data_IF_429505606355
#
_entry.id   IF_429505606355
#
_cell.length_a   1.000
_cell.length_b   1.000
_cell.length_c   1.000
_cell.angle_alpha   90.00
_cell.angle_beta   90.00
_cell.angle_gamma   90.00
#
_symmetry.space_group_name_H-M   'P 1'
#
loop_
_entity.id
_entity.type
_entity.pdbx_description
1 polymer ?
#
# COMPACT_ATOMS: atom_id res chain seq x y z
N UNK A 1 15.50 38.76 7.17
CA UNK A 1 13.85 38.98 7.03
C UNK A 1 13.07 37.97 7.91
N UNK A 2 11.97 38.93 8.92
CA UNK A 2 11.33 38.23 9.79
C UNK A 2 10.09 37.78 8.94
N UNK A 3 10.13 35.88 9.66
CA UNK A 3 8.78 35.50 8.96
C UNK A 3 7.80 35.67 9.08
N UNK A 4 6.73 35.37 8.47
CA UNK A 4 5.48 36.46 8.14
C UNK A 4 4.43 35.49 9.24
N UNK A 5 4.41 36.00 10.26
CA UNK A 5 3.66 35.15 11.30
C UNK A 5 2.40 35.21 11.31
N UNK A 6 1.57 35.55 10.25
CA UNK A 6 0.08 35.13 10.30
C UNK A 6 -0.26 34.03 9.15
N UNK A 7 1.09 33.85 8.00
CA UNK A 7 1.04 32.85 7.37
C UNK A 7 1.84 31.77 7.98
N UNK A 8 2.69 31.85 9.07
CA UNK A 8 3.04 30.51 10.11
C UNK A 8 1.97 30.28 10.96
N UNK A 9 0.87 30.89 11.41
CA UNK A 9 -0.18 30.41 12.12
C UNK A 9 -1.07 29.54 11.39
N UNK A 10 -1.18 30.00 10.09
CA UNK A 10 -2.39 29.46 9.33
C UNK A 10 -1.49 28.43 8.59
N UNK A 11 -0.43 28.12 8.55
CA UNK A 11 0.51 27.02 8.41
C UNK A 11 0.32 25.95 9.55
N UNK A 12 0.59 26.23 10.55
CA UNK A 12 0.30 25.55 11.83
C UNK A 12 -0.98 24.57 11.85
N UNK A 13 -2.25 25.83 11.95
CA UNK A 13 -3.38 25.00 11.89
C UNK A 13 -3.82 24.49 10.71
N UNK A 14 -3.29 24.53 9.65
CA UNK A 14 -3.31 23.30 8.14
C UNK A 14 -2.92 22.30 8.46
N UNK A 15 -1.56 22.28 8.75
CA UNK A 15 -0.79 21.03 9.58
C UNK A 15 -1.71 20.20 10.67
N UNK A 16 -2.42 20.85 11.51
CA UNK A 16 -2.99 20.01 12.50
C UNK A 16 -4.66 19.50 12.19
N UNK A 17 -5.02 20.55 10.88
CA UNK A 17 -5.91 19.96 9.70
C UNK A 17 -5.63 18.82 9.43
N UNK A 18 -4.44 19.02 8.58
CA UNK A 18 -3.91 17.98 7.73
C UNK A 18 -3.96 16.39 8.83
N UNK A 19 -3.50 16.52 9.76
CA UNK A 19 -3.28 15.45 10.68
C UNK A 19 -4.79 14.33 10.96
N UNK A 20 -5.18 15.30 11.18
CA UNK A 20 -7.02 15.41 11.69
C UNK A 20 -7.60 14.47 10.37
N UNK A 21 -7.38 14.89 8.95
CA UNK A 21 -7.82 14.24 8.00
C UNK A 21 -7.52 13.44 7.36
N UNK A 22 -5.94 12.60 7.74
CA UNK A 22 -5.64 11.62 7.67
C UNK A 22 -6.26 10.53 8.61
N UNK A 23 -5.64 10.99 9.90
CA UNK A 23 -6.52 9.92 10.97
C UNK A 23 -8.05 9.90 10.46
N UNK A 24 -9.38 10.83 10.09
CA UNK A 24 -10.39 10.74 9.51
C UNK A 24 -10.20 9.71 8.03
N UNK A 25 -8.96 9.60 7.36
CA UNK A 25 -8.70 9.35 5.82
C UNK A 25 -8.70 7.70 6.41
N UNK A 26 -8.07 7.37 7.26
CA UNK A 26 -7.73 6.34 7.35
C UNK A 26 -8.80 5.26 8.40
N UNK A 27 -9.70 6.00 9.18
CA UNK A 27 -10.89 5.24 9.96
C UNK A 27 -11.93 5.15 8.70
N UNK A 28 -12.27 5.67 7.93
CA UNK A 28 -12.84 5.65 6.45
C UNK A 28 -12.45 4.31 6.11
N UNK A 29 -11.10 4.48 5.76
CA UNK A 29 -10.15 3.21 4.75
C UNK A 29 -10.33 2.03 5.42
N UNK A 30 -10.59 2.14 6.78
CA UNK A 30 -10.53 0.72 7.76
C UNK A 30 -11.88 0.34 7.86
N UNK A 31 -13.41 1.04 7.23
CA UNK A 31 -14.80 1.05 7.41
C UNK A 31 -14.57 0.23 6.17
N UNK A 32 -14.07 0.60 4.96
CA UNK A 32 -13.70 0.49 3.96
C UNK A 32 -13.32 -1.15 3.71
N UNK A 33 -12.16 -1.06 4.33
CA UNK A 33 -11.56 -2.96 4.32
C UNK A 33 -12.44 -3.49 5.16
N UNK A 34 -13.08 -3.35 6.11
CA UNK A 34 -14.01 -4.22 6.99
C UNK A 34 -15.03 -4.98 6.01
N UNK A 35 -15.63 -3.88 5.48
CA UNK A 35 -16.85 -4.05 4.10
C UNK A 35 -16.45 -5.31 3.27
N UNK A 36 -15.43 -4.75 2.62
CA UNK A 36 -14.71 -5.21 1.44
C UNK A 36 -14.27 -6.80 1.45
N UNK A 37 -13.89 -7.19 3.14
CA UNK A 37 -13.73 -8.33 3.92
C UNK A 37 -14.79 -9.05 4.05
N UNK A 38 -16.08 -8.50 4.57
CA UNK A 38 -17.03 -9.37 4.75
C UNK A 38 -17.91 -9.97 3.62
N UNK A 39 -17.83 -8.54 2.45
CA UNK A 39 -18.29 -9.02 1.16
C UNK A 39 -17.56 -10.03 0.59
N UNK A 40 -16.00 -10.36 0.73
CA UNK A 40 -15.41 -11.10 0.37
C UNK A 40 -15.25 -13.04 1.11
N UNK A 41 -15.66 -12.77 2.12
CA UNK A 41 -16.06 -13.89 3.19
C UNK A 41 -17.61 -14.41 2.49
N UNK A 42 -18.49 -13.81 2.06
CA UNK A 42 -19.81 -14.18 1.74
C UNK A 42 -19.58 -14.68 0.23
N UNK A 43 -18.79 -14.13 -0.67
CA UNK A 43 -18.12 -14.78 -1.39
C UNK A 43 -18.11 -16.19 -1.61
N UNK A 44 -16.81 -16.26 -0.98
CA UNK A 44 -16.35 -17.28 -0.65
C UNK A 44 -17.02 -18.54 -0.13
N UNK A 45 -18.03 -17.73 1.03
CA UNK A 45 -19.05 -19.19 1.21
C UNK A 45 -19.91 -19.41 0.77
N UNK A 46 -20.34 -18.87 -0.45
CA UNK A 46 -21.28 -18.78 -1.30
C UNK A 46 -20.68 -19.94 -2.67
N UNK A 47 -19.22 -19.53 -2.98
CA UNK A 47 -18.65 -20.35 -3.31
C UNK A 47 -18.29 -22.24 -2.82
N UNK A 48 -18.54 -21.90 -1.30
CA UNK A 48 -17.95 -23.39 -0.63
C UNK A 48 -19.16 -23.94 -0.89
N UNK A 49 -20.74 -23.41 -0.30
CA UNK A 49 -21.80 -24.13 -0.85
C UNK A 49 -21.71 -24.65 -1.89
N UNK A 50 -21.78 -24.68 -2.79
CA UNK A 50 -22.00 -24.28 -4.33
C UNK A 50 -21.18 -25.65 -4.85
N UNK A 51 -19.83 -25.22 -4.48
CA UNK A 51 -18.80 -26.49 -4.40
C UNK A 51 -19.51 -27.76 -3.93
N UNK A 52 -19.68 -27.76 -2.41
CA UNK A 52 -20.64 -29.35 -2.02
C UNK A 52 -21.27 -29.27 -2.36
N UNK A 53 -22.47 -28.52 -2.80
CA UNK A 53 -23.70 -29.32 -3.28
C UNK A 53 -23.37 -29.94 -4.89
N UNK A 54 -22.48 -29.34 -5.55
CA UNK A 54 -21.86 -29.74 -6.69
C UNK A 54 -21.34 -31.13 -6.48
N UNK A 55 -20.17 -30.96 -5.56
CA UNK A 55 -19.49 -32.87 -5.15
C UNK A 55 -20.63 -33.69 -4.89
N UNK A 56 -21.62 -33.19 -4.03
CA UNK A 56 -22.67 -34.34 -3.40
C UNK A 56 -23.44 -34.51 -5.10
N UNK A 57 -23.79 -33.52 -5.89
CA UNK A 57 -24.49 -34.25 -6.82
C UNK A 57 -23.46 -34.93 -8.03
N UNK A 58 -22.44 -34.72 -8.24
CA UNK A 58 -21.10 -36.01 -8.93
C UNK A 58 -21.61 -36.87 -8.04
N UNK A 59 -21.19 -37.11 -6.65
CA UNK A 59 -21.33 -38.58 -5.98
C UNK A 59 -22.35 -39.38 -6.40
N UNK A 60 -23.34 -38.90 -6.28
CA UNK A 60 -24.52 -39.25 -6.38
C UNK A 60 -25.21 -39.89 -8.00
N UNK A 61 -23.98 -39.41 -9.11
CA UNK A 61 -24.21 -39.38 -10.26
C UNK A 61 -23.30 -40.57 -10.59
N UNK A 62 -21.87 -40.89 -9.84
CA UNK A 62 -21.20 -41.76 -9.53
C UNK A 62 -21.67 -43.34 -9.20
N UNK A 63 -22.41 -43.22 -7.94
CA UNK A 63 -23.06 -44.20 -7.68
C UNK A 63 -24.21 -44.60 -8.25
N UNK A 64 -24.83 -44.17 -8.60
CA UNK A 64 -26.15 -44.37 -9.86
C UNK A 64 -25.81 -44.65 -11.06
N UNK A 65 -24.58 -44.41 -11.83
CA UNK A 65 -23.51 -45.00 -12.41
C UNK A 65 -23.06 -46.66 -12.16
N UNK A 66 -22.40 -46.59 -11.28
CA UNK A 66 -21.55 -47.74 -10.64
C UNK A 66 -23.37 -48.67 -10.22
N UNK A 67 -24.35 -48.90 -9.81
CA UNK A 67 -25.28 -49.50 -9.76
C UNK A 67 -26.30 -50.17 -11.02
N UNK A 68 -26.14 -49.55 -12.41
CA UNK A 68 -26.13 -49.70 -13.30
C UNK A 68 -25.05 -50.95 -14.11
N UNK A 69 -24.19 -50.66 -13.49
CA UNK A 69 -22.52 -51.65 -14.15
C UNK A 69 -22.68 -53.54 -13.84
N UNK A 70 -23.51 -53.56 -13.48
CA UNK A 70 -23.27 -54.79 -12.41
C UNK A 70 -24.81 -55.87 -12.42
N UNK A 71 -25.19 -56.60 -13.61
CA UNK A 71 -25.66 -57.68 -13.50
C UNK A 71 -26.10 -58.40 -15.24
N UNK A 72 -25.71 -59.16 -15.48
CA UNK A 72 -26.17 -60.03 -16.86
C UNK A 72 -26.58 -61.07 -16.12
N UNK A 73 -27.87 -61.32 -15.80
CA UNK A 73 -28.64 -62.92 -15.24
C UNK A 73 -29.67 -62.99 -16.17
N UNK A 74 -29.37 -64.02 -17.57
CA UNK A 74 -30.40 -65.09 -17.77
C UNK A 74 -31.68 -65.15 -17.48
N UNK A 75 -32.45 -64.47 -18.45
CA UNK A 75 -34.11 -65.38 -18.39
C UNK A 75 -34.82 -65.32 -17.63
N UNK A 76 -36.26 -64.98 -17.76
CA UNK A 76 -37.13 -65.51 -18.06
C UNK A 76 -38.84 -64.45 -17.90
N UNK A 77 -39.56 -65.07 -18.80
CA UNK A 77 -41.01 -63.89 -18.93
C UNK A 77 -41.40 -63.59 -17.58
N UNK A 78 -42.18 -62.30 -17.28
CA UNK A 78 -43.58 -62.06 -16.97
C UNK A 78 -44.00 -60.33 -17.56
N UNK A 79 -45.87 -60.47 -18.25
CA UNK A 79 -45.89 -59.01 -17.94
C UNK A 79 -46.24 -58.46 -17.26
N UNK A 80 -46.28 -56.96 -17.60
CA UNK A 80 -46.97 -55.36 -17.19
C UNK A 80 -46.84 -55.44 -15.84
N UNK A 81 -46.23 -54.39 -14.98
CA UNK A 81 -47.12 -53.20 -14.25
C UNK A 81 -45.90 -51.91 -14.55
N UNK A 82 -45.75 -50.99 -15.47
CA UNK A 82 -46.22 -49.65 -15.31
C UNK A 82 -46.14 -49.14 -14.01
N UNK A 83 -45.32 -48.97 -13.00
CA UNK A 83 -45.02 -47.70 -12.09
C UNK A 83 -43.93 -47.93 -10.96
N UNK A 84 -42.78 -48.42 -11.43
CA UNK A 84 -41.85 -47.64 -10.89
C UNK A 84 -41.62 -45.97 -10.60
N UNK A 85 -42.80 -45.97 -9.25
CA UNK A 85 -42.51 -44.21 -9.19
C UNK A 85 -40.92 -43.96 -8.71
N UNK A 86 -40.48 -42.91 -9.96
CA UNK A 86 -38.89 -42.54 -9.65
C UNK A 86 -39.12 -40.88 -9.59
N UNK A 87 -40.47 -40.40 -8.77
CA UNK A 87 -40.09 -39.20 -8.21
C UNK A 87 -39.32 -39.13 -7.24
N UNK A 88 -38.64 -39.70 -7.40
CA UNK A 88 -37.39 -39.40 -6.20
C UNK A 88 -36.42 -39.04 -6.92
N UNK A 89 -36.01 -38.44 -7.68
CA UNK A 89 -35.33 -37.63 -8.38
C UNK A 89 -34.97 -36.71 -8.70
N UNK A 90 -35.06 -36.15 -7.21
CA UNK A 90 -34.37 -34.92 -7.03
C UNK A 90 -32.88 -34.59 -7.79
N UNK A 91 -33.20 -34.06 -8.66
CA UNK A 91 -32.11 -33.44 -9.81
C UNK A 91 -31.80 -32.07 -9.21
N UNK A 92 -31.15 -32.50 -7.65
CA UNK A 92 -31.24 -30.87 -7.30
C UNK A 92 -29.74 -30.53 -7.48
N UNK A 93 -29.61 -29.83 -8.73
CA UNK A 93 -28.52 -28.30 -8.56
C UNK A 93 -29.07 -27.73 -8.00
N UNK A 94 -28.45 -27.40 -6.42
CA UNK A 94 -29.17 -26.12 -6.34
C UNK A 94 -29.19 -24.72 -6.57
N UNK A 95 -30.01 -24.37 -6.75
CA UNK A 95 -30.38 -23.45 -7.49
C UNK A 95 -29.91 -21.91 -6.70
N UNK A 96 -30.21 -20.53 -7.33
CA UNK A 96 -29.95 -19.59 -6.45
C UNK A 96 -31.13 -19.23 -5.63
N UNK A 97 -32.20 -19.79 -5.85
CA UNK A 97 -33.51 -19.45 -5.11
C UNK A 97 -33.16 -20.45 -3.32
N UNK A 98 -31.99 -21.66 -3.82
CA UNK A 98 -31.79 -22.64 -2.75
C UNK A 98 -30.77 -22.08 -1.63
N UNK A 99 -30.14 -21.21 -1.86
CA UNK A 99 -29.41 -20.25 -1.30
C UNK A 99 -30.15 -19.61 -0.08
N UNK A 100 -29.46 -19.52 1.20
CA UNK A 100 -29.77 -18.80 2.16
C UNK A 100 -29.65 -16.73 1.59
N UNK A 101 -30.56 -16.09 1.56
CA UNK A 101 -31.08 -14.96 0.95
C UNK A 101 -29.52 -13.72 1.08
N UNK A 102 -28.79 -14.20 2.21
CA UNK A 102 -27.48 -13.37 2.51
C UNK A 102 -26.44 -13.91 1.39
N UNK A 103 -26.41 -15.10 0.77
CA UNK A 103 -25.55 -15.81 -0.19
C UNK A 103 -26.25 -15.62 -1.52
N UNK A 104 -27.57 -14.95 -1.69
CA UNK A 104 -27.69 -15.23 -2.97
C UNK A 104 -26.98 -13.48 -3.80
N UNK A 105 -26.97 -13.63 -5.12
CA UNK A 105 -25.97 -12.59 -5.82
C UNK A 105 -26.88 -11.09 -5.56
N UNK A 106 -28.01 -10.67 -5.52
CA UNK A 106 -28.20 -9.24 -5.29
C UNK A 106 -27.98 -9.50 -3.80
N UNK A 107 -27.85 -9.55 -2.60
CA UNK A 107 -27.40 -9.58 -1.56
C UNK A 107 -26.10 -9.38 -1.64
N UNK A 108 -25.13 -9.89 -2.49
CA UNK A 108 -23.69 -10.34 -2.37
C UNK A 108 -23.04 -8.79 -3.14
N UNK A 109 -24.12 -8.52 -4.51
CA UNK A 109 -23.77 -7.19 -5.33
C UNK A 109 -23.73 -5.93 -4.05
N UNK A 110 -25.14 -5.96 -3.34
CA UNK A 110 -25.39 -4.74 -2.57
C UNK A 110 -24.35 -5.13 -1.33
N UNK A 111 -23.90 -5.66 -0.96
CA UNK A 111 -22.76 -5.52 -0.02
C UNK A 111 -21.63 -5.32 -0.81
N UNK A 112 -21.03 -5.66 -1.77
CA UNK A 112 -20.34 -4.87 -2.81
C UNK A 112 -19.99 -3.87 -2.89
N UNK A 113 -21.66 -3.15 -3.60
CA UNK A 113 -22.06 -1.86 -3.70
C UNK A 113 -21.80 -0.40 -2.51
N UNK A 114 -22.23 -1.15 -1.31
CA UNK A 114 -21.96 -0.47 -0.44
C UNK A 114 -20.51 -0.74 0.36
N UNK A 115 -19.60 -1.60 -0.12
CA UNK A 115 -18.16 -1.40 0.19
C UNK A 115 -17.72 -0.22 -0.60
N UNK A 116 -17.75 -0.25 -2.29
CA UNK A 116 -17.45 0.55 -3.18
C UNK A 116 -17.70 1.80 -2.63
N UNK A 117 -19.21 2.55 -2.32
CA UNK A 117 -19.70 3.39 -1.86
C UNK A 117 -18.47 4.14 -0.97
N UNK A 118 -18.24 3.54 0.31
CA UNK A 118 -17.16 3.71 1.41
C UNK A 118 -15.81 3.52 0.56
N UNK A 119 -14.78 2.95 -0.48
CA UNK A 119 -14.30 3.07 -1.21
C UNK A 119 -13.89 4.31 -2.03
N UNK A 120 -15.03 4.55 -2.43
CA UNK A 120 -15.43 6.15 -2.89
C UNK A 120 -15.00 7.50 -2.12
N UNK A 121 -15.84 6.89 -0.81
CA UNK A 121 -15.72 8.10 0.06
C UNK A 121 -14.26 8.22 0.45
N UNK A 122 -13.58 6.83 1.25
CA UNK A 122 -12.27 6.98 1.57
C UNK A 122 -11.04 7.30 0.75
N UNK A 123 -11.48 7.73 -1.25
CA UNK A 123 -10.62 7.87 -2.00
C UNK A 123 -11.09 9.30 -2.42
N UNK A 124 -12.45 10.34 -1.99
CA UNK A 124 -12.17 11.64 -1.74
C UNK A 124 -12.06 12.35 -0.36
N UNK A 125 -11.80 11.76 0.49
CA UNK A 125 -11.39 12.24 1.79
C UNK A 125 -9.73 12.14 1.93
N UNK A 126 -8.65 11.10 1.24
CA UNK A 126 -7.35 11.05 0.78
C UNK A 126 -7.00 12.11 -0.24
N UNK A 127 -8.01 13.11 -0.57
CA UNK A 127 -7.26 13.82 -1.93
C UNK A 127 -7.81 14.78 -1.73
N UNK A 128 -8.92 15.31 -0.32
CA UNK A 128 -9.30 16.13 0.59
C UNK A 128 -7.94 16.43 1.05
N UNK A 129 -7.25 15.65 2.11
CA UNK A 129 -6.28 15.29 2.82
C UNK A 129 -4.84 15.85 2.34
N UNK A 130 -4.77 15.43 1.05
CA UNK A 130 -3.71 15.84 0.12
C UNK A 130 -3.76 17.26 -0.18
N UNK A 131 -4.97 17.82 -0.74
CA UNK A 131 -5.20 19.28 -0.81
C UNK A 131 -4.93 20.29 0.37
N UNK A 132 -5.24 19.77 1.77
CA UNK A 132 -4.88 20.24 2.64
C UNK A 132 -3.44 20.38 3.34
N UNK A 133 -3.04 19.15 3.02
CA UNK A 133 -1.59 18.92 3.41
C UNK A 133 -0.49 19.84 2.10
N UNK A 134 -0.73 19.87 0.95
CA UNK A 134 -0.41 21.00 0.51
C UNK A 134 -0.61 22.02 0.37
N UNK A 135 -1.71 22.72 0.89
CA UNK A 135 -1.93 24.10 1.50
C UNK A 135 -0.88 24.36 2.83
N UNK A 136 -0.49 23.13 3.72
CA UNK A 136 0.27 23.99 5.00
C UNK A 136 1.34 24.16 4.05
N UNK A 137 1.79 22.93 3.22
CA UNK A 137 3.12 23.07 2.46
C UNK A 137 3.71 24.68 1.68
N UNK A 138 2.33 25.11 1.35
CA UNK A 138 2.52 26.25 1.03
C UNK A 138 2.76 27.55 1.65
N UNK A 139 1.58 27.50 2.31
CA UNK A 139 1.83 28.39 3.40
C UNK A 139 2.99 28.25 4.26
N UNK A 140 3.14 27.31 4.84
CA UNK A 140 4.54 27.05 5.46
C UNK A 140 5.82 28.01 4.68
N UNK A 141 6.03 27.50 3.23
CA UNK A 141 6.79 28.12 2.49
C UNK A 141 6.98 29.56 2.34
N UNK A 142 5.34 30.01 1.65
CA UNK A 142 5.29 31.32 1.70
C UNK A 142 5.63 31.96 3.17
N UNK A 143 5.09 31.78 4.31
CA UNK A 143 5.51 32.15 5.76
C UNK A 143 7.43 32.75 5.63
N UNK A 144 8.12 31.28 5.30
CA UNK A 144 9.64 31.47 5.06
C UNK A 144 10.11 32.45 4.15
N UNK A 145 9.29 32.85 2.77
CA UNK A 145 9.61 32.88 1.90
C UNK A 145 10.90 32.15 1.21
N UNK A 146 10.15 30.63 1.19
CA UNK A 146 11.50 29.71 0.66
C UNK A 146 11.12 28.15 0.79
N UNK A 147 11.53 27.27 0.03
CA UNK A 147 10.76 26.28 0.13
C UNK A 147 10.87 25.86 1.35
N UNK A 148 10.02 24.51 1.97
CA UNK A 148 10.02 24.11 3.17
C UNK A 148 10.99 22.85 3.63
N UNK A 149 11.59 23.03 2.98
CA UNK A 149 12.83 21.77 3.37
C UNK A 149 14.14 22.61 4.66
N UNK A 150 13.86 23.62 5.39
CA UNK A 150 14.91 24.13 6.09
C UNK A 150 15.46 23.03 7.17
N UNK A 151 14.86 22.30 7.55
CA UNK A 151 14.88 20.99 9.29
C UNK A 151 14.22 20.00 9.15
N UNK A 152 13.93 19.33 9.89
CA UNK A 152 13.74 17.85 10.05
C UNK A 152 12.19 17.81 10.15
N UNK A 153 11.37 18.65 10.23
CA UNK A 153 10.18 18.60 10.54
C UNK A 153 10.16 19.11 8.70
N UNK A 154 9.93 20.11 8.37
CA UNK A 154 9.67 20.45 6.81
C UNK A 154 9.79 19.41 5.69
N UNK A 155 11.29 18.80 6.19
CA UNK A 155 11.55 17.33 5.40
C UNK A 155 10.64 16.55 5.48
N UNK A 156 10.01 15.79 6.53
CA UNK A 156 9.18 14.66 6.49
C UNK A 156 8.04 15.27 6.14
N UNK A 157 7.39 16.32 6.20
CA UNK A 157 5.77 16.66 6.16
C UNK A 157 6.02 16.87 4.46
N UNK A 158 7.30 17.36 3.87
CA UNK A 158 7.24 17.64 2.45
C UNK A 158 7.25 16.18 1.83
N UNK A 159 8.23 15.19 2.32
CA UNK A 159 8.25 13.65 1.80
C UNK A 159 7.06 12.75 1.78
N UNK A 160 6.53 13.12 3.30
CA UNK A 160 5.05 12.89 2.95
C UNK A 160 3.68 13.25 2.45
N UNK A 161 3.91 14.12 2.09
CA UNK A 161 3.04 15.22 1.02
C UNK A 161 3.00 14.64 -0.14
N UNK A 162 4.30 14.69 -0.72
CA UNK A 162 4.62 14.02 -1.85
C UNK A 162 4.29 12.49 -1.85
N UNK A 163 4.89 11.78 -0.71
CA UNK A 163 4.14 10.17 -0.88
C UNK A 163 2.48 9.98 -1.08
N UNK A 164 1.50 11.26 -0.09
CA UNK A 164 -0.15 11.04 -0.40
C UNK A 164 0.05 11.31 -1.99
N UNK A 165 0.63 12.36 -2.22
CA UNK A 165 -0.11 12.66 -3.84
C UNK A 165 0.62 11.65 -4.86
N UNK A 166 1.79 10.80 -4.76
CA UNK A 166 2.12 9.96 -5.85
C UNK A 166 0.94 8.86 -5.53
N UNK A 167 0.66 8.70 -3.91
CA UNK A 167 -0.27 7.43 -3.90
C UNK A 167 -1.85 7.60 -4.60
N UNK A 168 -1.91 9.22 -4.55
CA UNK A 168 -3.24 9.67 -4.80
C UNK A 168 -3.20 8.65 -6.31
N UNK A 169 -1.99 9.27 -7.29
CA UNK A 169 -1.93 8.69 -8.79
C UNK A 169 -1.93 7.35 -9.50
N UNK A 170 -0.93 6.97 -8.17
CA UNK A 170 -1.42 5.55 -8.26
C UNK A 170 -2.02 4.44 -7.93
N UNK A 171 -3.28 4.71 -7.03
CA UNK A 171 -4.12 4.03 -6.32
C UNK A 171 -5.16 4.62 -6.74
N UNK A 172 -4.93 5.35 -7.81
CA UNK A 172 -6.98 5.55 -8.56
C UNK A 172 -7.62 4.39 -9.10
N UNK A 173 -7.07 3.21 -9.44
CA UNK A 173 -8.60 2.27 -10.17
C UNK A 173 -8.99 1.84 -8.63
N UNK A 174 -10.40 1.45 -8.76
CA UNK A 174 -11.02 1.07 -7.49
C UNK A 174 -10.58 -0.77 -6.77
N UNK A 175 -9.82 -1.40 -7.85
CA UNK A 175 -8.94 -2.40 -7.38
C UNK A 175 -7.95 -2.20 -6.62
N UNK A 176 -7.26 -1.16 -6.54
CA UNK A 176 -6.23 -0.66 -5.84
C UNK A 176 -6.65 0.22 -4.17
N UNK A 177 -8.09 0.54 -4.21
CA UNK A 177 -8.34 1.58 -2.88
C UNK A 177 -8.34 0.68 -1.70
N UNK A 178 -8.21 -0.69 -1.86
CA UNK A 178 -7.90 -1.45 -0.51
C UNK A 178 -6.97 -1.46 0.22
N UNK A 179 -5.59 -0.62 -0.58
CA UNK A 179 -4.60 0.22 -0.11
C UNK A 179 -4.31 0.62 0.91
N UNK A 180 -5.21 2.11 0.98
CA UNK A 180 -5.16 2.86 1.57
C UNK A 180 -4.45 3.02 2.73
N UNK A 181 -5.49 2.17 4.23
CA UNK A 181 -5.10 1.73 4.98
C UNK A 181 -3.54 1.73 4.95
N UNK A 182 -2.92 1.22 3.86
CA UNK A 182 -1.02 0.10 4.12
C UNK A 182 -0.61 1.78 3.89
N UNK A 183 -0.99 2.60 3.13
CA UNK A 183 0.05 3.81 2.75
C UNK A 183 0.08 4.81 3.65
N UNK A 184 -1.46 4.41 4.01
CA UNK A 184 -1.97 6.30 5.05
C UNK A 184 -1.55 6.09 7.06
N UNK A 185 -1.46 4.66 7.13
CA UNK A 185 -0.84 4.37 8.28
C UNK A 185 0.72 4.67 8.93
N UNK A 186 1.65 4.44 7.58
CA UNK A 186 3.32 4.94 8.07
C UNK A 186 3.13 6.42 7.75
N UNK A 187 1.99 7.01 6.64
CA UNK A 187 2.19 8.62 6.74
C UNK A 187 2.25 8.82 8.20
N UNK A 188 0.40 8.96 8.84
CA UNK A 188 0.25 9.33 9.78
C UNK A 188 1.66 9.27 11.15
N UNK A 189 2.39 8.23 10.82
CA UNK A 189 3.00 7.59 12.32
C UNK A 189 4.47 8.82 11.89
N UNK A 190 4.51 8.99 10.84
CA UNK A 190 5.40 9.69 10.42
C UNK A 190 5.71 11.42 10.55
N UNK A 191 4.12 11.41 10.76
CA UNK A 191 3.51 13.44 10.61
C UNK A 191 3.00 13.56 11.96
N UNK A 192 2.90 12.54 13.40
CA UNK A 192 2.69 12.36 14.49
C UNK A 192 4.34 12.35 14.81
N UNK A 193 5.28 11.85 14.72
CA UNK A 193 6.26 11.62 15.23
C UNK A 193 7.04 13.16 14.58
N UNK A 194 6.63 13.72 13.51
CA UNK A 194 7.46 15.22 13.23
C UNK A 194 6.92 16.38 13.98
N UNK A 195 5.62 16.09 14.30
CA UNK A 195 4.55 17.47 14.79
C UNK A 195 5.05 17.41 16.24
N UNK A 196 5.32 16.04 16.51
CA UNK A 196 5.57 16.14 18.39
C UNK A 196 7.30 15.87 19.16
N UNK A 197 7.99 15.59 17.94
CA UNK A 197 9.69 15.38 18.35
C UNK A 197 10.55 17.06 17.48
N UNK A 198 9.74 16.77 16.53
CA UNK A 198 10.95 17.46 15.24
C UNK A 198 9.99 18.80 14.72
N UNK A 199 8.68 19.13 15.81
CA UNK A 199 8.25 20.30 15.07
C UNK A 199 9.60 21.87 15.86
N UNK A 200 9.63 22.43 14.84
CA UNK A 200 10.36 23.97 14.60
C UNK A 200 9.54 25.18 14.25
N UNK A 201 10.13 26.16 14.51
CA UNK A 201 9.34 27.59 14.12
C UNK A 201 9.56 27.18 12.96
N UNK A 202 8.90 28.68 12.28
CA UNK A 202 9.32 29.11 10.90
C UNK A 202 10.66 30.13 10.91
N UNK A 203 11.54 29.94 10.49
CA UNK A 203 13.28 30.03 10.75
C UNK A 203 13.98 30.28 9.01
N UNK A 204 14.87 31.38 9.15
CA UNK A 204 15.73 30.74 7.70
C UNK A 204 16.48 30.24 7.88
N UNK A 205 16.46 29.58 7.07
CA UNK A 205 18.06 28.62 6.96
C UNK A 205 18.96 28.41 7.56
N UNK A 206 20.21 27.80 7.87
CA UNK A 206 21.74 27.64 8.36
C UNK A 206 22.23 27.67 7.24
N UNK A 207 23.30 28.31 7.63
CA UNK A 207 24.67 28.77 6.49
C UNK A 207 24.46 27.33 5.17
N UNK A 208 24.74 26.18 5.55
CA UNK A 208 24.98 24.75 4.68
C UNK A 208 23.94 25.14 3.65
N UNK A 209 22.74 25.63 3.90
CA UNK A 209 21.58 25.17 2.88
C UNK A 209 21.50 26.37 2.15
N UNK A 210 22.45 28.03 1.88
CA UNK A 210 22.20 28.59 0.97
C UNK A 210 22.72 28.53 0.15
N UNK A 211 22.32 27.23 -0.98
CA UNK A 211 23.09 26.91 -2.36
C UNK A 211 21.47 26.67 -2.67
N UNK A 212 21.55 27.10 -4.84
CA UNK A 212 20.97 26.75 -5.71
C UNK A 212 21.16 24.99 -5.43
N UNK A 213 21.92 24.67 -5.18
CA UNK A 213 21.84 22.91 -5.18
C UNK A 213 21.17 22.14 -3.81
N UNK A 214 20.66 22.78 -3.21
CA UNK A 214 20.26 22.24 -2.04
C UNK A 214 18.47 21.95 -2.33
N UNK A 215 18.12 22.60 -2.86
CA UNK A 215 16.26 22.93 -3.43
C UNK A 215 16.60 21.96 -4.47
N UNK A 216 17.04 21.63 -5.16
CA UNK A 216 17.61 20.54 -6.56
C UNK A 216 17.59 19.30 -5.90
N UNK A 217 18.48 19.04 -4.78
CA UNK A 217 18.92 17.82 -4.22
C UNK A 217 17.67 17.21 -2.86
N UNK A 218 17.45 18.18 -2.62
CA UNK A 218 16.26 17.32 -1.60
C UNK A 218 14.94 17.36 -1.96
N UNK A 219 14.07 18.30 -3.23
CA UNK A 219 13.46 17.71 -3.92
C UNK A 219 13.59 16.37 -4.53
N UNK A 220 14.86 16.15 -5.42
CA UNK A 220 14.69 15.15 -6.14
C UNK A 220 14.92 13.93 -5.07
N UNK A 221 15.23 13.42 -4.58
CA UNK A 221 15.66 12.78 -3.09
C UNK A 221 14.14 12.29 -2.41
N UNK A 222 13.52 13.81 -2.01
CA UNK A 222 12.35 13.33 -1.82
C UNK A 222 11.08 12.78 -2.56
N UNK A 223 11.07 13.20 -3.69
CA UNK A 223 10.27 12.83 -4.84
C UNK A 223 10.68 11.03 -4.95
N UNK A 224 11.56 10.69 -4.78
CA UNK A 224 12.63 9.46 -4.89
C UNK A 224 11.96 8.22 -3.82
N UNK A 225 11.91 9.11 -2.69
CA UNK A 225 11.90 8.54 -1.33
C UNK A 225 10.33 8.32 -1.33
N UNK A 226 9.26 9.54 -1.64
CA UNK A 226 8.36 9.32 -1.70
C UNK A 226 7.34 8.22 -2.77
N UNK A 227 7.96 7.73 -3.40
CA UNK A 227 7.99 6.81 -4.41
C UNK A 227 7.93 5.31 -4.21
N UNK A 228 9.36 5.44 -3.21
CA UNK A 228 10.11 4.41 -2.91
C UNK A 228 9.32 3.91 -1.89
N UNK A 229 8.63 4.95 -0.92
CA UNK A 229 7.72 3.95 0.02
C UNK A 229 6.81 3.66 0.03
N UNK A 230 5.87 3.89 -1.64
CA UNK A 230 4.93 2.91 -2.40
C UNK A 230 5.26 1.86 -2.74
N UNK A 231 6.72 1.83 -3.18
CA UNK A 231 7.32 0.68 -3.57
C UNK A 231 7.30 -0.37 -2.41
N UNK A 232 7.91 -0.24 -1.39
CA UNK A 232 8.56 -0.83 -0.46
C UNK A 232 6.93 -1.59 0.43
N UNK A 233 6.34 -0.49 0.85
CA UNK A 233 4.88 -1.19 1.29
C UNK A 233 4.32 -2.46 0.39
N UNK A 234 4.21 -1.63 -0.93
CA UNK A 234 3.86 -3.21 -1.93
C UNK A 234 4.29 -4.13 -1.62
N UNK A 235 5.76 -3.98 -1.80
CA UNK A 235 6.26 -5.34 -1.24
C UNK A 235 6.01 -6.15 -0.18
N UNK A 236 6.01 -5.38 0.97
CA UNK A 236 5.80 -5.85 2.17
C UNK A 236 4.33 -6.67 2.11
N UNK A 237 2.84 -5.92 1.78
CA UNK A 237 1.91 -6.62 1.36
C UNK A 237 2.08 -7.90 0.30
N UNK A 238 3.10 -7.60 -1.30
CA UNK A 238 3.19 -8.93 -1.41
C UNK A 238 3.69 -10.26 -0.84
N UNK A 239 4.92 -9.53 0.39
CA UNK A 239 5.37 -11.55 0.99
C UNK A 239 4.21 -11.84 1.96
N UNK A 240 3.12 -10.54 2.15
CA UNK A 240 2.36 -11.00 3.28
C UNK A 240 0.99 -11.46 2.83
N UNK A 241 0.95 -11.37 1.37
CA UNK A 241 -0.02 -11.90 0.20
C UNK A 241 0.76 -13.48 -0.28
N UNK A 242 1.66 -13.56 -0.56
CA UNK A 242 2.42 -14.89 -0.87
C UNK A 242 2.89 -15.74 0.35
N UNK A 243 2.67 -14.91 1.22
CA UNK A 243 2.46 -16.50 2.47
C UNK A 243 0.72 -16.78 3.11
N UNK A 244 -0.04 -16.03 2.50
CA UNK A 244 -1.36 -16.10 2.75
C UNK A 244 -2.35 -16.15 1.35
N UNK A 245 -1.96 -17.09 0.38
CA UNK A 245 -2.64 -17.42 -0.94
C UNK A 245 -4.35 -17.57 -0.60
N UNK A 246 -4.77 -16.84 -1.80
CA UNK A 246 -6.05 -17.19 -1.96
C UNK A 246 -6.99 -18.25 -1.79
N UNK A 247 -7.99 -18.30 -0.99
CA UNK A 247 -8.81 -19.68 -0.95
C UNK A 247 -8.03 -20.48 0.70
N UNK A 248 -7.04 -20.39 0.79
CA UNK A 248 -5.66 -20.65 1.79
C UNK A 248 -5.56 -20.01 2.88
N UNK A 249 -6.19 -18.72 3.14
CA UNK A 249 -6.13 -17.73 3.96
C UNK A 249 -6.64 -18.43 5.83
N UNK A 250 -5.20 -18.42 6.61
CA UNK A 250 -5.63 -18.78 7.79
C UNK A 250 -5.61 -18.24 9.11
N UNK A 251 -5.92 -18.13 10.28
CA UNK A 251 -5.74 -17.08 11.54
C UNK A 251 -5.76 -15.57 11.40
N UNK A 252 -5.23 -14.93 12.07
CA UNK A 252 -5.42 -13.74 12.13
C UNK A 252 -5.01 -12.75 10.63
N UNK A 253 -3.51 -13.23 10.84
CA UNK A 253 -3.05 -12.58 9.37
C UNK A 253 -3.72 -13.37 8.00
N UNK A 254 -4.83 -14.23 7.89
CA UNK A 254 -5.07 -14.50 6.72
C UNK A 254 -6.31 -13.45 6.80
N UNK A 255 -7.20 -12.69 7.75
CA UNK A 255 -8.25 -12.33 7.77
C UNK A 255 -8.23 -10.77 7.32
N UNK A 256 -6.46 -10.57 8.31
CA UNK A 256 -6.06 -9.18 7.64
C UNK A 256 -5.92 -9.13 6.13
N UNK A 257 -5.41 -10.69 5.66
CA UNK A 257 -4.49 -9.91 3.98
C UNK A 257 -6.28 -10.61 3.21
N UNK A 258 -7.14 -11.09 3.56
CA UNK A 258 -8.30 -11.66 3.16
C UNK A 258 -8.91 -10.49 2.10
N UNK A 259 -8.58 -8.97 1.91
CA UNK A 259 -9.52 -8.25 1.01
C UNK A 259 -8.03 -7.95 0.07
N UNK A 260 -6.81 -8.11 0.03
CA UNK A 260 -5.80 -7.41 -0.89
C UNK A 260 -5.96 -7.99 -1.82
N UNK A 261 -5.60 -7.20 -3.01
CA UNK A 261 -5.38 -7.40 -4.43
C UNK A 261 -4.39 -9.07 -4.41
N UNK A 262 -4.05 -9.69 -5.26
CA UNK A 262 -3.53 -10.72 -5.89
C UNK A 262 -2.08 -10.33 -5.66
N UNK A 263 -1.63 -11.59 -5.79
CA UNK A 263 0.17 -11.40 -5.25
C UNK A 263 0.54 -10.39 -6.70
N UNK A 264 0.28 -10.74 -7.82
CA UNK A 264 1.08 -10.27 -9.02
C UNK A 264 0.36 -8.74 -9.10
N UNK A 265 -0.47 -8.26 -8.77
CA UNK A 265 -1.05 -6.89 -8.74
C UNK A 265 -0.27 -6.04 -8.10
N UNK A 266 -0.07 -6.61 -6.44
CA UNK A 266 1.25 -5.99 -5.71
C UNK A 266 2.64 -5.81 -5.72
N UNK A 267 3.35 -7.38 -6.88
CA UNK A 267 4.57 -7.15 -7.30
C UNK A 267 4.61 -6.49 -8.22
N UNK A 268 3.56 -6.54 -9.15
CA UNK A 268 3.46 -5.31 -10.12
C UNK A 268 3.57 -3.85 -10.05
N UNK A 269 2.84 -3.67 -8.89
CA UNK A 269 2.84 -2.26 -8.09
C UNK A 269 4.14 -1.77 -7.30
N UNK A 270 4.58 -2.66 -6.58
CA UNK A 270 5.92 -2.62 -6.23
C UNK A 270 6.96 -2.21 -7.74
N UNK A 271 6.61 -3.15 -8.51
CA UNK A 271 8.11 -2.95 -9.80
C UNK A 271 7.88 -1.56 -10.58
N UNK A 272 6.25 -0.73 -10.91
CA UNK A 272 6.37 0.09 -11.58
C UNK A 272 6.58 1.11 -10.55
N UNK A 273 6.34 1.35 -9.23
CA UNK A 273 6.69 1.97 -8.63
C UNK A 273 8.71 2.32 -8.26
N UNK A 274 9.11 1.11 -8.28
CA UNK A 274 10.67 1.01 -8.24
C UNK A 274 11.29 1.25 -9.23
N UNK A 275 10.63 0.98 -10.80
CA UNK A 275 11.34 1.39 -11.62
C UNK A 275 11.61 3.47 -12.04
N UNK A 276 9.94 3.97 -11.24
CA UNK A 276 10.61 5.42 -11.07
C UNK A 276 11.62 5.98 -10.10
N UNK A 277 11.62 5.10 -8.54
CA UNK A 277 12.26 4.82 -7.55
C UNK A 277 13.87 5.66 -8.20
N UNK A 278 14.45 4.05 -8.48
CA UNK A 278 15.70 4.04 -9.22
C UNK A 278 16.53 5.31 -9.49
N UNK A 279 15.80 5.96 -10.50
CA UNK A 279 16.17 7.49 -11.47
C UNK A 279 16.78 8.23 -10.65
N UNK A 280 15.04 8.51 -9.94
CA UNK A 280 14.96 9.82 -9.52
C UNK A 280 15.96 9.45 -8.01
N UNK A 281 15.68 8.73 -7.05
CA UNK A 281 16.73 8.85 -6.02
C UNK A 281 17.81 8.42 -6.35
N UNK A 282 18.76 8.23 -7.55
CA UNK A 282 19.89 8.24 -7.92
C UNK A 282 19.96 9.74 -8.42
N UNK A 283 19.42 10.50 -9.43
CA UNK A 283 19.78 11.77 -9.47
C UNK A 283 19.81 12.68 -8.07
N UNK A 284 19.14 11.96 -7.07
CA UNK A 284 18.82 12.47 -5.61
C UNK A 284 20.43 12.42 -4.97
N UNK A 285 20.92 11.57 -5.20
CA UNK A 285 22.28 11.21 -5.05
C UNK A 285 23.60 11.76 -5.30
N UNK A 286 23.53 11.91 -6.70
CA UNK A 286 24.26 12.68 -8.16
C UNK A 286 23.88 13.85 -7.60
N UNK A 287 22.91 15.07 -6.91
CA UNK A 287 22.31 16.34 -6.91
C UNK A 287 23.23 16.57 -5.65
N UNK A 288 23.12 15.80 -4.56
CA UNK A 288 23.50 15.39 -3.57
C UNK A 288 25.00 15.58 -3.08
N UNK A 289 26.06 14.89 -4.02
CA UNK A 289 27.34 15.02 -4.18
C UNK A 289 27.23 16.99 -4.91
N UNK A 290 27.01 17.25 -5.48
CA UNK A 290 27.28 18.65 -6.33
C UNK A 290 26.75 19.70 -5.11
N UNK A 291 25.74 19.45 -4.28
CA UNK A 291 25.39 20.44 -3.24
C UNK A 291 26.47 20.25 -2.50
N UNK A 292 27.09 18.94 -1.94
CA UNK A 292 28.28 18.49 -1.11
C UNK A 292 29.45 19.43 -1.38
N UNK A 293 30.26 19.78 -2.81
CA UNK A 293 30.89 20.33 -2.78
C UNK A 293 30.49 21.87 -2.93
N UNK A 294 29.21 22.35 -2.77
CA UNK A 294 29.09 23.68 -2.90
C UNK A 294 28.76 23.86 -1.26
N UNK A 295 28.75 23.30 -0.19
CA UNK A 295 28.59 23.70 1.03
C UNK A 295 29.59 23.14 2.24
N UNK A 296 30.38 22.65 1.15
CA UNK A 296 32.02 21.87 2.34
C UNK A 296 33.23 21.83 1.39
N UNK A 297 32.97 21.76 0.15
CA UNK A 297 34.52 22.03 -0.88
C UNK A 297 34.76 20.55 -1.47
N UNK A 298 33.85 19.50 -0.99
CA UNK A 298 34.30 18.35 -1.53
C UNK A 298 32.57 17.39 -2.38
N UNK A 299 32.90 16.26 -3.01
CA UNK A 299 31.84 15.86 -3.77
C UNK A 299 30.88 15.02 -2.28
N UNK A 300 31.82 14.39 -1.92
CA UNK A 300 31.83 13.20 -1.13
C UNK A 300 32.75 12.64 -0.52
N UNK A 301 32.51 12.48 1.01
CA UNK A 301 32.80 12.45 2.42
C UNK A 301 32.92 10.81 2.83
N UNK A 302 31.92 10.17 2.31
CA UNK A 302 31.44 8.40 3.05
C UNK A 302 31.43 8.99 4.60
N UNK A 303 30.33 10.05 4.61
CA UNK A 303 29.86 9.91 6.20
C UNK A 303 28.53 9.11 5.77
N UNK A 304 28.01 8.60 7.14
CA UNK A 304 26.93 7.65 7.01
C UNK A 304 25.45 7.85 6.49
N UNK A 305 25.62 9.64 6.23
CA UNK A 305 23.92 9.92 5.37
C UNK A 305 24.28 9.64 3.95
N UNK A 306 25.66 10.47 3.27
CA UNK A 306 26.09 9.88 1.79
C UNK A 306 25.96 7.93 1.64
N UNK A 307 27.09 7.57 2.36
CA UNK A 307 27.04 6.10 2.59
C UNK A 307 25.48 5.34 2.42
N UNK A 308 24.85 5.38 3.35
CA UNK A 308 23.19 3.96 3.66
C UNK A 308 22.29 5.20 2.36
N UNK A 309 22.72 6.85 1.61
CA UNK A 309 22.02 6.90 0.19
C UNK A 309 22.50 5.90 -0.83
N UNK A 310 23.74 5.51 -0.85
CA UNK A 310 24.26 4.75 -1.85
C UNK A 310 24.29 3.73 -1.97
N UNK A 311 23.83 3.07 -0.83
CA UNK A 311 23.74 1.48 -0.60
C UNK A 311 22.16 1.68 -0.65
N UNK A 312 21.35 2.08 -0.07
CA UNK A 312 20.01 2.64 -0.83
C UNK A 312 19.74 2.42 -2.08
N UNK A 313 20.20 3.31 -2.82
CA UNK A 313 20.42 3.57 -4.66
C UNK A 313 20.61 1.72 -5.25
N UNK A 314 22.16 1.12 -4.68
CA UNK A 314 22.18 0.45 -4.60
C UNK A 314 21.30 -1.48 -4.72
N UNK A 315 20.53 -0.81 -3.61
CA UNK A 315 19.55 -2.22 -3.59
C UNK A 315 18.18 -2.01 -4.50
N UNK A 316 17.74 -0.96 -4.58
CA UNK A 316 16.89 -0.19 -5.17
C UNK A 316 17.21 -0.91 -7.00
N UNK A 317 18.42 -1.19 -6.98
CA UNK A 317 19.03 -1.39 -8.53
C UNK A 317 19.19 -2.87 -8.65
N UNK A 318 19.81 -3.50 -7.14
CA UNK A 318 19.74 -4.77 -6.91
C UNK A 318 18.46 -5.57 -7.20
N UNK A 319 17.11 -4.84 -6.84
CA UNK A 319 15.74 -5.59 -6.94
C UNK A 319 15.44 -5.61 -8.30
N UNK A 320 15.64 -4.32 -8.85
CA UNK A 320 15.12 -4.86 -10.31
C UNK A 320 16.17 -5.69 -11.03
N UNK A 321 17.70 -5.69 -10.88
CA UNK A 321 18.27 -6.51 -11.61
C UNK A 321 17.95 -8.10 -11.07
N UNK A 322 17.85 -8.02 -9.88
CA UNK A 322 16.99 -9.40 -9.13
C UNK A 322 15.65 -9.88 -9.80
N UNK A 323 14.70 -9.09 -10.26
CA UNK A 323 13.64 -9.05 -10.88
C UNK A 323 13.65 -9.41 -12.70
N UNK A 324 14.73 -9.17 -13.32
CA UNK A 324 15.01 -9.72 -14.31
C UNK A 324 15.89 -10.51 -14.67
N UNK A 325 16.44 -11.51 -13.54
CA UNK A 325 17.48 -12.73 -13.46
C UNK A 325 16.09 -13.89 -13.03
N UNK A 326 16.20 -14.82 -13.82
CA UNK A 326 15.56 -16.08 -13.74
C UNK A 326 15.81 -17.11 -12.23
N UNK A 327 15.01 -17.49 -11.90
CA UNK A 327 15.30 -17.77 -10.18
C UNK A 327 15.31 -17.00 -9.12
N UNK A 328 15.50 -15.68 -9.17
CA UNK A 328 14.88 -14.48 -8.38
C UNK A 328 14.15 -13.76 -8.19
N UNK A 329 13.17 -14.35 -9.68
CA UNK A 329 11.66 -13.24 -9.36
C UNK A 329 10.60 -13.71 -8.27
N UNK A 330 9.91 -12.69 -7.82
CA UNK A 330 9.25 -13.07 -6.37
C UNK A 330 9.63 -12.88 -5.61
N UNK A 331 9.43 -13.80 -4.28
CA UNK A 331 10.24 -13.74 -2.89
C UNK A 331 11.76 -13.14 -2.66
N UNK A 332 12.88 -13.23 -3.14
CA UNK A 332 13.88 -12.86 -3.69
C UNK A 332 14.17 -11.44 -3.25
N UNK A 333 13.59 -11.12 -4.79
CA UNK A 333 13.64 -9.61 -4.92
C UNK A 333 12.46 -8.99 -4.77
N UNK A 334 11.87 -9.10 -3.66
CA UNK A 334 11.02 -8.47 -2.69
C UNK A 334 11.38 -8.87 -1.58
N UNK A 335 12.29 -9.53 -0.85
CA UNK A 335 13.17 -9.22 0.47
C UNK A 335 14.22 -8.16 0.18
N UNK A 336 14.84 -7.98 -1.34
CA UNK A 336 15.51 -6.88 -1.51
C UNK A 336 15.07 -5.18 -1.55
N UNK A 337 13.56 -5.65 -1.98
CA UNK A 337 13.15 -4.15 -1.55
C UNK A 337 12.45 -3.80 -0.55
N UNK A 338 12.03 -4.82 0.11
CA UNK A 338 12.07 -4.23 1.31
C UNK A 338 12.98 -3.89 2.03
N UNK A 339 13.98 -4.73 2.22
CA UNK A 339 15.46 -4.05 2.86
C UNK A 339 15.50 -2.52 2.10
N UNK A 340 15.96 -2.59 0.82
CA UNK A 340 16.03 -1.12 -0.05
C UNK A 340 15.06 0.00 0.84
N UNK A 341 13.69 0.26 1.26
CA UNK A 341 12.77 0.58 2.10
C UNK A 341 13.56 0.85 3.36
N UNK A 342 13.89 -0.22 4.33
CA UNK A 342 14.31 -0.43 5.02
C UNK A 342 15.88 0.22 5.71
N UNK A 343 16.46 0.83 4.66
CA UNK A 343 17.76 1.62 4.86
C UNK A 343 17.31 2.81 4.61
N UNK A 344 16.16 3.49 3.83
CA UNK A 344 15.61 4.70 3.61
C UNK A 344 15.38 4.93 4.55
N UNK A 345 14.41 3.97 5.33
CA UNK A 345 13.91 4.48 6.49
C UNK A 345 14.80 4.90 7.81
N UNK A 346 15.70 3.98 8.02
CA UNK A 346 17.13 4.26 8.58
C UNK A 346 17.75 5.48 8.42
N UNK A 347 17.78 5.80 7.00
CA UNK A 347 19.06 7.05 6.84
C UNK A 347 17.94 8.20 7.30
N UNK A 348 16.75 8.18 7.21
CA UNK A 348 15.89 9.29 7.12
C UNK A 348 15.77 9.74 8.70
N UNK A 349 15.71 8.37 9.94
CA UNK A 349 15.59 8.52 10.83
C UNK A 349 16.87 8.65 12.05
N UNK A 350 17.57 7.23 11.79
CA UNK A 350 18.59 6.84 13.00
C UNK A 350 19.92 8.20 12.34
N UNK A 351 20.59 8.41 11.25
CA UNK A 351 21.40 9.22 10.73
C UNK A 351 21.15 10.59 11.51
N UNK A 352 19.78 10.79 11.05
CA UNK A 352 19.13 12.03 11.30
C UNK A 352 19.71 12.44 12.60
N UNK A 353 19.11 11.92 13.32
CA UNK A 353 18.69 11.19 14.80
C UNK A 353 19.87 11.75 15.85
N UNK A 354 20.41 9.94 15.71
CA UNK A 354 21.52 9.33 16.49
C UNK A 354 22.84 9.39 15.73
N UNK A 355 23.18 10.03 14.44
CA UNK A 355 24.44 10.41 14.15
C UNK A 355 24.58 11.62 14.60
N UNK A 356 25.56 12.24 15.04
CA UNK A 356 26.25 13.73 14.84
C UNK A 356 27.35 13.73 13.90
N UNK A 357 26.78 14.29 12.45
CA UNK A 357 27.72 14.37 11.67
C UNK A 357 27.15 16.03 11.01
N UNK A 358 27.91 16.62 9.62
CA UNK A 358 27.72 17.66 8.80
C UNK A 358 26.24 17.71 8.24
N UNK A 359 25.65 16.23 8.33
CA UNK A 359 23.94 16.50 7.53
C UNK A 359 23.22 16.27 8.72
N UNK A 360 23.13 16.51 9.93
CA UNK A 360 22.34 16.24 10.74
C UNK A 360 21.55 17.75 11.04
N UNK A 361 20.40 17.61 10.53
CA UNK A 361 19.67 18.69 10.43
C UNK A 361 18.10 18.83 11.74
N UNK A 362 18.50 17.67 12.40
CA UNK A 362 17.71 17.76 13.32
C UNK A 362 17.52 18.73 14.79
N UNK A 363 18.18 19.88 14.38
CA UNK A 363 17.98 21.05 15.53
C UNK A 363 18.08 20.76 16.75
N UNK A 364 18.52 19.24 17.06
CA UNK A 364 18.68 18.99 18.69
C UNK A 364 20.13 19.61 19.47
N UNK A 365 20.41 20.87 18.58
CA UNK A 365 21.14 21.52 19.91
C UNK A 365 20.99 22.70 20.25
#
# INVERSE_FOLDING_TARGET
MYANQGLAEFSDMAFKTAVVLYLISLAVSLVYYGMLRSATEARRERSRILGEAKKASTKQKVAVGAAVGGDVIEGTDVPDDERNDVSGIASGSMTEADLPKTFQVEALKAKFRRADKWGGMTQMMVWLTAAVHLLFLVCRGLAAERFPWGNLFEYVTVVTGMAICVACVVLRRKAMRVLWPWIVTPIILLLFYAGTELYADVAPVVPSLKSNWYWIHVSTVSVGGSIGLVSGVSSLLYVLRRKQPKGKEHGWFGKVVSPLPDASKLDALAYRTAIWTLPIFGLGVVFGAIWAHAAWGRFWGWDPKETVSLITWILYAAYLHARATPGMRGLPAAWINIFAFATMVFNLFFINIVVSGLHSYAGLN
#
